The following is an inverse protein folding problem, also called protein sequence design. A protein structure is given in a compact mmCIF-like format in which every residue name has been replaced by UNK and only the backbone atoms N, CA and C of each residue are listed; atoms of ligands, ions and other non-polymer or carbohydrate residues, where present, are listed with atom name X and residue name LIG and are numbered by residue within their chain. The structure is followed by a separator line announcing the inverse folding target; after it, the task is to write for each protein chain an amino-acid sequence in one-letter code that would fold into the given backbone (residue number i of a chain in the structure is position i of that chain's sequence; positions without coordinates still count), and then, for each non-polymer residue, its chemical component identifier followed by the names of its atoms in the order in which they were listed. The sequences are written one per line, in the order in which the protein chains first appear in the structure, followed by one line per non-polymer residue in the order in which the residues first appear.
data_IF_881680430714
#
_entry.id   IF_881680430714
#
_cell.length_a   1.000
_cell.length_b   1.000
_cell.length_c   1.000
_cell.angle_alpha   90.00
_cell.angle_beta   90.00
_cell.angle_gamma   90.00
#
_symmetry.space_group_name_H-M   'P 1'
#
loop_
_entity.id
_entity.type
_entity.pdbx_description
1 polymer ?
#
# COMPACT_ATOMS: atom_id res chain seq x y z
N UNK A 1 -1.15 16.11 14.73
CA UNK A 1 -0.71 14.69 14.51
C UNK A 1 -2.12 14.96 13.86
N UNK A 2 -1.96 14.97 12.33
CA UNK A 2 -3.25 14.69 10.99
C UNK A 2 -3.30 12.95 11.57
N UNK A 3 -4.69 12.88 11.04
CA UNK A 3 -5.77 11.49 10.79
C UNK A 3 -5.15 10.61 9.77
N UNK A 4 -4.30 10.69 9.22
CA UNK A 4 -3.90 9.93 8.30
C UNK A 4 -3.69 8.29 8.75
N UNK A 5 -4.40 7.66 7.85
CA UNK A 5 -4.20 6.27 8.22
C UNK A 5 -3.91 5.54 6.62
N UNK A 6 -2.90 4.48 7.00
CA UNK A 6 -2.43 3.89 6.06
C UNK A 6 -3.01 2.47 5.86
N UNK A 7 -3.63 1.05 4.62
CA UNK A 7 -3.28 0.24 5.18
C UNK A 7 -2.13 -0.55 5.15
N UNK A 8 -2.36 -1.55 5.84
CA UNK A 8 -0.98 -3.07 6.08
C UNK A 8 -1.70 -4.42 6.33
N UNK A 9 -0.91 -4.80 5.29
CA UNK A 9 -1.39 -6.75 5.63
C UNK A 9 -1.05 -7.15 7.18
N UNK A 10 -2.13 -7.23 7.62
CA UNK A 10 -2.28 -7.35 9.12
C UNK A 10 -0.92 -8.62 9.41
N UNK A 11 -0.50 -9.64 8.77
CA UNK A 11 0.36 -10.22 9.30
C UNK A 11 1.69 -9.16 9.76
N UNK A 12 1.97 -8.46 9.30
CA UNK A 12 2.75 -7.31 8.87
C UNK A 12 2.99 -6.78 10.84
N UNK A 13 1.93 -6.73 10.84
CA UNK A 13 1.37 -6.64 12.48
C UNK A 13 2.03 -7.20 13.75
N UNK A 14 2.39 -8.60 13.17
CA UNK A 14 2.54 -9.92 14.34
C UNK A 14 1.25 -10.38 14.27
N UNK A 15 0.21 -10.09 14.27
CA UNK A 15 -1.13 -11.17 13.87
C UNK A 15 -0.97 -12.19 13.70
N UNK A 16 -1.54 -13.71 14.04
CA UNK A 16 -1.17 -14.53 13.62
C UNK A 16 -2.46 -15.34 12.38
N UNK A 17 -2.18 -14.30 11.40
CA UNK A 17 -3.49 -14.80 10.07
C UNK A 17 -2.70 -15.66 9.22
N UNK A 18 -1.47 -15.90 9.04
CA UNK A 18 -0.98 -16.41 8.15
C UNK A 18 -1.17 -18.09 8.10
N UNK A 19 -1.21 -18.71 6.80
CA UNK A 19 -1.41 -20.00 6.41
C UNK A 19 -1.06 -20.54 7.70
N UNK A 20 0.13 -20.57 8.04
CA UNK A 20 0.94 -21.59 8.94
C UNK A 20 0.33 -21.28 10.54
N UNK A 21 -0.49 -20.33 10.58
CA UNK A 21 -0.95 -19.47 12.22
C UNK A 21 0.39 -18.74 12.53
N UNK A 22 0.85 -18.34 12.01
CA UNK A 22 1.89 -17.62 12.09
C UNK A 22 1.79 -16.00 12.03
N UNK A 23 2.69 -15.22 12.54
CA UNK A 23 2.88 -13.57 12.39
C UNK A 23 3.93 -12.87 11.33
N UNK A 24 4.50 -12.39 10.61
CA UNK A 24 5.40 -11.80 10.17
C UNK A 24 5.81 -10.48 10.61
N UNK A 25 5.47 -9.86 12.42
CA UNK A 25 5.85 -8.32 12.35
C UNK A 25 7.35 -8.25 11.74
N UNK A 26 7.09 -6.67 11.31
CA UNK A 26 8.36 -6.04 10.58
C UNK A 26 7.99 -4.58 11.66
N UNK A 27 9.23 -4.37 11.79
CA UNK A 27 9.91 -2.90 13.21
C UNK A 27 9.85 -2.01 11.99
N UNK A 28 10.04 -2.26 10.75
CA UNK A 28 9.74 -0.93 9.79
C UNK A 28 8.68 -0.10 9.62
N UNK A 29 7.19 -1.65 9.46
CA UNK A 29 5.99 -1.17 9.64
C UNK A 29 5.76 -0.60 10.80
N UNK A 30 5.80 -1.20 12.22
CA UNK A 30 4.52 -1.01 13.25
C UNK A 30 5.69 -0.03 14.01
N UNK A 31 7.13 0.26 14.13
CA UNK A 31 7.42 1.71 14.71
C UNK A 31 7.50 2.35 13.55
N UNK A 32 8.27 2.70 12.65
CA UNK A 32 8.91 3.90 11.87
C UNK A 32 6.95 4.47 11.01
N UNK A 33 6.33 3.50 10.42
CA UNK A 33 5.23 4.25 10.25
C UNK A 33 3.98 4.44 11.15
N UNK A 34 4.12 3.69 12.46
CA UNK A 34 3.09 3.80 13.05
C UNK A 34 3.21 5.30 14.25
N UNK A 35 4.59 5.71 13.72
CA UNK A 35 4.86 7.37 14.47
C UNK A 35 4.41 8.28 13.98
N UNK A 36 3.85 7.85 12.18
CA UNK A 36 3.52 9.29 11.58
C UNK A 36 1.86 8.88 11.55
N UNK A 37 1.51 7.36 11.15
CA UNK A 37 0.21 7.23 10.70
C UNK A 37 -0.45 6.31 11.52
N UNK A 38 -1.97 6.35 11.64
CA UNK A 38 -3.00 5.17 11.84
C UNK A 38 -2.44 3.68 10.96
N UNK A 39 -2.50 2.54 11.48
CA UNK A 39 -2.48 1.57 10.77
C UNK A 39 -3.68 0.88 10.51
N UNK A 40 -4.39 0.69 9.64
CA UNK A 40 -5.51 -0.19 9.48
C UNK A 40 -4.83 -1.09 8.45
N UNK A 41 -5.11 -2.57 9.83
CA UNK A 41 -4.63 -3.90 9.07
C UNK A 41 -6.05 -4.56 8.58
N UNK A 42 -5.63 -5.16 7.27
CA UNK A 42 -6.48 -6.07 6.47
C UNK A 42 -5.19 -7.69 6.24
N UNK A 43 -6.55 -8.36 6.25
CA UNK A 43 -6.03 -9.69 5.72
C UNK A 43 -6.94 -10.18 5.03
N UNK A 44 -6.64 -9.84 3.71
CA UNK A 44 -7.56 -10.40 2.87
C UNK A 44 -8.37 -11.78 3.03
N UNK A 45 -7.31 -12.83 3.30
CA UNK A 45 -7.83 -14.68 3.15
C UNK A 45 -8.46 -14.67 4.39
N UNK A 46 -8.34 -14.06 5.66
CA UNK A 46 -9.07 -14.37 6.76
C UNK A 46 -10.47 -13.59 6.51
N UNK A 47 -10.16 -12.25 6.40
CA UNK A 47 -11.33 -11.36 6.16
C UNK A 47 -12.89 -11.98 5.20
N UNK A 48 -12.18 -12.67 4.21
CA UNK A 48 -13.21 -13.23 2.91
C UNK A 48 -13.47 -14.73 3.75
N UNK A 49 -12.65 -14.67 5.16
CA UNK A 49 -13.35 -15.96 5.41
C UNK A 49 -13.07 -17.39 5.60
N UNK A 50 -11.46 -17.80 5.12
CA UNK A 50 -10.08 -18.75 5.36
C UNK A 50 -10.02 -18.96 6.67
N UNK A 51 -10.06 -20.29 7.44
CA UNK A 51 -9.27 -20.37 8.94
C UNK A 51 -7.88 -20.14 8.69
N UNK A 52 -7.81 -20.53 10.44
CA UNK A 52 -6.01 -20.33 10.57
C UNK A 52 -5.95 -20.91 11.52
N UNK A 53 -5.01 -22.02 11.37
CA UNK A 53 -4.42 -22.43 9.96
C UNK A 53 -5.28 -22.50 8.76
N UNK A 54 -4.30 -22.83 7.53
CA UNK A 54 -5.20 -23.37 6.96
C UNK A 54 -3.92 -24.09 5.09
N UNK A 55 -4.38 -24.55 4.27
CA UNK A 55 -3.40 -25.04 3.45
C UNK A 55 -3.24 -23.70 2.40
N UNK A 56 -2.05 -23.77 1.92
CA UNK A 56 -1.15 -22.97 1.14
C UNK A 56 -2.00 -22.75 -0.15
N UNK A 57 -2.56 -21.59 -0.34
CA UNK A 57 -2.95 -21.47 -1.91
C UNK A 57 -1.81 -20.58 -3.02
N UNK A 58 -1.77 -20.86 -4.06
CA UNK A 58 -1.18 -20.12 -4.91
C UNK A 58 -1.74 -19.58 -6.50
N UNK A 59 -1.32 -18.65 -6.77
CA UNK A 59 -1.71 -18.00 -7.95
C UNK A 59 -1.79 -19.17 -9.19
N UNK A 60 -2.55 -19.22 -10.05
CA UNK A 60 -2.55 -20.57 -10.98
C UNK A 60 -3.08 -19.14 -12.44
N UNK A 61 -2.22 -19.30 -13.82
CA UNK A 61 -2.61 -18.62 -14.76
C UNK A 61 -3.75 -19.98 -16.07
N UNK A 62 -5.20 -19.54 -15.56
CA UNK A 62 -5.90 -20.47 -17.22
C UNK A 62 -5.72 -19.06 -18.49
N UNK A 63 -6.12 -19.47 -19.41
CA UNK A 63 -5.92 -18.79 -20.68
C UNK A 63 -6.41 -17.03 -20.82
N UNK A 64 -7.60 -16.77 -19.73
CA UNK A 64 -8.36 -15.95 -19.62
C UNK A 64 -8.40 -15.15 -18.36
N UNK A 65 -7.75 -16.09 -17.31
CA UNK A 65 -8.10 -15.37 -15.96
C UNK A 65 -6.98 -15.93 -15.08
N UNK A 66 -6.88 -15.50 -13.81
CA UNK A 66 -5.87 -16.02 -12.66
C UNK A 66 -6.61 -16.50 -11.73
N UNK A 67 -6.33 -17.66 -10.93
CA UNK A 67 -7.29 -18.44 -10.26
C UNK A 67 -6.32 -18.40 -9.20
N UNK A 68 -6.96 -18.57 -7.60
CA UNK A 68 -6.20 -18.83 -6.52
C UNK A 68 -6.60 -20.12 -6.17
N UNK A 69 -5.60 -21.29 -5.90
CA UNK A 69 -5.95 -22.92 -5.84
C UNK A 69 -4.85 -22.74 -4.89
N UNK A 70 -5.55 -24.06 -3.69
CA UNK A 70 -4.83 -25.03 -3.01
C UNK A 70 -3.41 -25.78 -3.82
N UNK A 71 -2.07 -25.60 -3.21
CA UNK A 71 -0.90 -25.89 -3.46
C UNK A 71 -0.81 -27.27 -3.73
N UNK A 72 -1.67 -27.86 -2.77
CA UNK A 72 -1.53 -29.40 -2.76
C UNK A 72 -2.56 -29.96 -2.83
N UNK A 73 -3.93 -29.04 -3.26
CA UNK A 73 -4.55 -30.20 -3.69
C UNK A 73 -5.56 -28.69 -4.09
N UNK A 74 -5.88 -28.92 -5.93
CA UNK A 74 -6.45 -27.76 -6.77
C UNK A 74 -8.18 -27.77 -7.01
N UNK A 75 -8.41 -28.96 -5.83
CA UNK A 75 -10.02 -28.76 -5.90
C UNK A 75 -10.58 -27.92 -4.88
N UNK A 76 -9.29 -27.08 -4.21
CA UNK A 76 -9.60 -26.04 -3.21
C UNK A 76 -9.29 -24.84 -4.25
N UNK A 77 -10.61 -24.28 -4.08
CA UNK A 77 -10.26 -23.08 -5.49
C UNK A 77 -10.93 -21.62 -3.95
N UNK A 78 -10.30 -20.95 -4.08
CA UNK A 78 -10.84 -19.75 -3.13
C UNK A 78 -10.75 -18.59 -4.04
N UNK A 79 -11.13 -18.44 -5.30
CA UNK A 79 -10.39 -17.41 -6.47
C UNK A 79 -11.88 -16.22 -6.49
N UNK A 80 -13.04 -17.33 -6.04
CA UNK A 80 -14.41 -16.38 -6.13
C UNK A 80 -14.55 -15.79 -4.74
N UNK A 81 -14.77 -16.44 -3.88
CA UNK A 81 -14.20 -16.00 -2.13
C UNK A 81 -13.39 -14.58 -2.26
N UNK A 82 -12.39 -14.42 -2.81
CA UNK A 82 -11.34 -13.77 -2.50
C UNK A 82 -11.88 -12.17 -3.68
N UNK A 83 -12.51 -12.79 -4.89
CA UNK A 83 -12.78 -12.01 -5.76
C UNK A 83 -14.27 -10.91 -4.68
N UNK A 84 -15.16 -11.88 -4.39
CA UNK A 84 -16.13 -10.99 -3.46
C UNK A 84 -15.68 -10.02 -2.73
N UNK A 85 -14.84 -10.75 -1.79
CA UNK A 85 -14.12 -10.07 -0.47
C UNK A 85 -13.84 -9.05 -1.28
N UNK A 86 -12.84 -8.86 -2.66
CA UNK A 86 -12.18 -7.08 -2.91
C UNK A 86 -13.53 -6.94 -3.63
N UNK A 87 -14.55 -6.88 -3.87
CA UNK A 87 -15.82 -6.00 -4.20
C UNK A 87 -16.44 -5.65 -3.13
N UNK A 88 -16.68 -6.01 -1.88
CA UNK A 88 -17.32 -5.99 -0.85
C UNK A 88 -15.80 -4.45 0.21
N UNK A 89 -14.90 -5.25 0.28
CA UNK A 89 -13.84 -4.29 0.68
C UNK A 89 -13.42 -3.05 -0.07
N UNK A 90 -12.61 -3.53 -1.15
CA UNK A 90 -12.01 -2.19 -1.37
C UNK A 90 -12.32 -0.45 -1.77
N UNK A 91 -14.32 -0.31 -1.83
CA UNK A 91 -14.48 0.24 -1.65
C UNK A 91 -14.49 0.86 -0.55
N UNK A 92 -15.00 0.35 0.67
CA UNK A 92 -14.91 1.02 2.31
C UNK A 92 -12.96 1.52 2.61
N UNK A 93 -12.22 1.28 1.59
CA UNK A 93 -10.41 1.70 1.75
C UNK A 93 -10.57 2.73 1.39
N UNK A 94 -11.21 3.45 0.74
CA UNK A 94 -11.26 4.92 0.28
C UNK A 94 -10.91 5.99 1.39
N UNK A 95 -10.39 6.23 2.01
CA UNK A 95 -10.09 6.86 3.14
C UNK A 95 -8.87 6.56 3.62
N UNK A 96 -8.25 5.84 3.47
CA UNK A 96 -6.74 5.52 3.91
C UNK A 96 -6.17 5.97 2.69
N UNK A 97 -5.07 6.51 2.80
CA UNK A 97 -4.03 7.26 2.13
C UNK A 97 -2.43 6.18 1.85
N UNK A 98 -2.40 5.27 2.03
CA UNK A 98 -1.49 4.34 0.89
C UNK A 98 -1.52 2.93 1.69
N UNK A 99 -1.12 2.07 0.91
CA UNK A 99 -0.84 0.78 1.33
C UNK A 99 0.53 -0.25 1.41
N UNK A 100 0.57 -0.83 2.67
CA UNK A 100 1.85 -1.82 2.74
C UNK A 100 1.55 -3.25 2.69
N UNK A 101 2.18 -3.76 1.52
CA UNK A 101 1.64 -5.02 1.02
C UNK A 101 2.71 -6.11 1.61
N UNK A 102 2.52 -7.04 1.92
CA UNK A 102 3.10 -8.43 1.99
C UNK A 102 3.46 -8.97 1.19
N UNK A 103 5.21 -9.32 0.54
CA UNK A 103 5.38 -9.56 -0.83
C UNK A 103 4.92 -11.46 -0.70
N UNK A 104 4.90 -11.75 -1.73
CA UNK A 104 4.73 -13.01 -2.40
C UNK A 104 3.13 -13.59 -1.94
N UNK A 105 2.70 -13.04 -1.05
CA UNK A 105 1.35 -13.28 -1.19
C UNK A 105 0.53 -13.16 -2.33
N UNK A 106 -0.51 -14.35 -2.36
CA UNK A 106 -1.45 -14.72 -3.91
C UNK A 106 -2.44 -13.81 -3.73
N UNK A 107 -2.59 -12.89 -2.43
CA UNK A 107 -3.89 -12.32 -2.10
C UNK A 107 -3.07 -10.65 -1.89
N UNK A 108 -2.11 -10.43 -1.11
CA UNK A 108 -1.56 -9.21 -1.13
C UNK A 108 -0.36 -8.44 -1.56
N UNK A 109 -0.06 -9.59 -2.60
CA UNK A 109 1.93 -9.28 -3.62
C UNK A 109 1.07 -8.40 -4.21
N UNK A 110 2.08 -7.03 -4.21
CA UNK A 110 2.04 -6.37 -5.28
C UNK A 110 2.04 -6.80 -6.45
N UNK A 111 3.88 -6.95 -6.78
CA UNK A 111 4.44 -8.09 -7.95
C UNK A 111 5.10 -9.15 -7.65
N UNK A 112 5.37 -9.07 -6.78
CA UNK A 112 5.89 -10.62 -6.32
C UNK A 112 5.69 -11.47 -5.74
N UNK A 113 3.95 -12.11 -6.00
CA UNK A 113 3.26 -13.44 -5.87
C UNK A 113 3.88 -14.12 -6.85
N UNK A 114 4.36 -15.20 -6.53
CA UNK A 114 4.79 -16.17 -7.51
C UNK A 114 2.92 -16.60 -8.42
N UNK A 115 3.24 -16.56 -9.77
CA UNK A 115 2.05 -17.28 -10.79
C UNK A 115 2.78 -18.43 -11.66
N UNK A 116 2.36 -19.97 -11.62
CA UNK A 116 2.35 -20.90 -12.06
C UNK A 116 1.28 -21.14 -13.32
N UNK A 117 1.59 -21.86 -14.83
CA UNK A 117 0.74 -22.33 -15.29
C UNK A 117 -0.12 -23.71 -15.23
N UNK A 118 -1.09 -23.71 -15.81
CA UNK A 118 -1.80 -25.04 -15.50
C UNK A 118 -1.29 -26.85 -15.11
N UNK A 119 0.01 -26.64 -15.84
CA UNK A 119 1.03 -27.63 -15.36
C UNK A 119 2.31 -27.77 -14.12
N UNK A 120 1.77 -26.49 -13.43
CA UNK A 120 2.72 -25.83 -12.33
C UNK A 120 3.93 -25.18 -12.77
N UNK A 121 4.09 -25.13 -13.87
CA UNK A 121 5.43 -24.18 -14.09
C UNK A 121 5.37 -23.06 -13.72
N UNK A 122 6.48 -22.53 -12.89
CA UNK A 122 6.82 -21.10 -12.53
C UNK A 122 6.92 -20.76 -13.88
N UNK A 123 5.88 -19.37 -14.12
CA UNK A 123 6.26 -18.27 -15.40
C UNK A 123 6.56 -17.30 -14.89
N UNK A 124 6.16 -16.47 -13.42
CA UNK A 124 6.95 -15.27 -13.00
C UNK A 124 5.81 -14.81 -11.74
N UNK A 125 6.10 -13.60 -12.24
CA UNK A 125 5.54 -13.05 -10.61
C UNK A 125 4.50 -12.21 -11.21
N UNK A 126 3.63 -11.54 -10.13
CA UNK A 126 2.27 -11.09 -10.66
C UNK A 126 1.67 -10.22 -8.93
N UNK A 127 0.68 -9.15 -9.06
CA UNK A 127 -0.06 -8.79 -8.70
C UNK A 127 -0.93 -9.97 -7.72
N UNK A 128 -1.33 -10.27 -6.24
CA UNK A 128 -2.01 -11.06 -5.87
C UNK A 128 -3.93 -10.22 -5.90
N UNK A 129 -4.72 -11.23 -5.82
CA UNK A 129 -5.60 -10.56 -6.15
C UNK A 129 -6.58 -9.12 -5.55
N UNK A 130 -6.48 -9.11 -4.29
CA UNK A 130 -6.29 -8.03 -3.15
C UNK A 130 -5.52 -6.79 -3.67
N UNK A 131 -4.02 -6.97 -3.54
CA UNK A 131 -3.25 -6.12 -4.34
C UNK A 131 -3.70 -5.72 -5.62
N UNK A 132 -4.20 -6.43 -6.98
CA UNK A 132 -4.64 -5.85 -7.92
C UNK A 132 -5.66 -5.19 -8.03
N UNK A 133 -6.75 -5.60 -7.07
CA UNK A 133 -8.08 -4.85 -7.21
C UNK A 133 -7.83 -3.58 -6.66
N UNK A 134 -6.79 -3.12 -5.33
CA UNK A 134 -7.07 -2.13 -4.93
C UNK A 134 -6.15 -0.95 -5.61
N UNK A 135 -5.07 -1.77 -6.53
CA UNK A 135 -4.54 -0.32 -7.23
C UNK A 135 -5.28 0.28 -8.45
N UNK A 136 -6.00 -1.22 -9.13
CA UNK A 136 -7.28 -0.33 -10.03
C UNK A 136 -8.25 0.40 -9.50
N UNK A 137 -8.67 0.49 -8.14
CA UNK A 137 -9.57 1.21 -7.71
C UNK A 137 -9.02 2.49 -7.06
N UNK A 138 -7.80 2.54 -6.53
CA UNK A 138 -7.08 3.79 -6.18
C UNK A 138 -5.89 4.07 -7.28
N UNK A 139 -5.06 4.08 -8.57
CA UNK A 139 -4.60 4.28 -9.00
C UNK A 139 -3.37 5.14 -8.90
N UNK A 140 -3.99 6.00 -7.79
CA UNK A 140 -2.65 7.39 -7.46
C UNK A 140 -2.23 6.89 -6.32
N UNK A 141 -2.82 5.80 -5.46
CA UNK A 141 -2.57 5.71 -3.80
C UNK A 141 -1.38 4.73 -3.74
N UNK A 142 -0.25 5.37 -3.07
CA UNK A 142 0.54 5.03 -2.53
C UNK A 142 1.00 3.87 -1.96
N UNK A 143 1.41 2.90 -2.50
CA UNK A 143 1.98 1.16 -2.23
C UNK A 143 3.11 1.33 -2.13
N UNK A 144 3.43 0.46 -1.21
CA UNK A 144 4.66 -0.54 -1.12
C UNK A 144 5.03 -2.04 -0.67
N UNK A 145 5.75 -2.41 -1.29
CA UNK A 145 5.59 -4.00 0.04
C UNK A 145 6.93 -3.73 0.50
N UNK A 146 6.58 -4.56 1.98
CA UNK A 146 7.38 -4.47 3.21
C UNK A 146 8.86 -4.28 2.89
N UNK A 147 9.30 -5.09 2.13
CA UNK A 147 11.05 -5.50 2.43
C UNK A 147 11.10 -3.43 1.35
N UNK A 148 11.13 -3.00 1.25
CA UNK A 148 11.43 -1.97 0.52
C UNK A 148 11.77 -0.78 1.92
N UNK A 149 10.79 -0.57 2.52
CA UNK A 149 10.89 -0.05 3.98
C UNK A 149 12.13 -0.36 4.99
N UNK A 150 12.61 -1.40 4.27
CA UNK A 150 14.21 -1.27 4.88
C UNK A 150 15.56 -0.08 4.60
N UNK A 151 15.25 0.35 3.62
CA UNK A 151 16.01 1.68 2.82
C UNK A 151 15.39 2.69 3.44
N UNK A 152 16.32 3.68 4.04
CA UNK A 152 15.85 5.10 4.87
C UNK A 152 15.25 5.76 3.85
N UNK A 153 15.37 6.16 2.66
CA UNK A 153 15.18 7.01 1.37
C UNK A 153 13.84 6.61 1.52
N UNK A 154 13.56 5.45 0.54
CA UNK A 154 12.59 4.29 0.22
C UNK A 154 10.80 5.13 1.78
N UNK A 155 11.45 4.86 2.51
CA UNK A 155 10.68 5.62 3.77
C UNK A 155 10.08 6.53 3.71
N UNK A 156 11.14 7.49 3.86
CA UNK A 156 10.88 8.93 3.33
C UNK A 156 9.81 9.50 2.54
N UNK A 157 10.33 8.56 1.56
CA UNK A 157 9.70 8.79 -0.21
C UNK A 157 8.45 8.55 0.07
N UNK A 158 8.24 7.14 0.80
CA UNK A 158 6.73 6.37 1.04
C UNK A 158 5.95 7.59 1.85
N UNK A 159 6.82 8.13 2.85
CA UNK A 159 6.05 9.11 3.94
C UNK A 159 5.10 10.30 3.45
N UNK A 160 6.12 10.86 2.54
CA UNK A 160 5.93 12.07 1.61
C UNK A 160 4.95 11.56 0.41
N UNK A 161 4.91 10.78 -0.07
CA UNK A 161 3.47 10.34 -1.08
C UNK A 161 2.19 9.85 -0.31
N UNK A 162 2.50 9.94 1.34
CA UNK A 162 0.96 9.10 1.70
C UNK A 162 0.83 10.52 2.12
N UNK A 163 1.38 11.36 3.10
CA UNK A 163 1.24 13.25 3.29
C UNK A 163 0.55 13.11 1.91
N UNK A 164 1.54 13.45 0.98
CA UNK A 164 1.23 14.51 -0.45
C UNK A 164 -0.91 13.86 -0.67
N UNK A 165 -1.26 12.63 -1.04
CA UNK A 165 -1.77 12.11 -1.00
C UNK A 165 -3.30 12.19 -0.28
N UNK A 166 -3.04 12.39 0.83
CA UNK A 166 -4.16 12.73 1.83
C UNK A 166 -4.39 14.11 1.72
N UNK A 167 -3.37 15.17 1.62
CA UNK A 167 -3.80 16.28 1.35
C UNK A 167 -4.76 16.78 0.11
N UNK A 168 -4.29 15.95 -0.90
CA UNK A 168 -4.99 16.17 -2.56
C UNK A 168 -6.51 15.26 -1.72
N UNK A 169 -6.41 14.31 -1.34
CA UNK A 169 -7.64 13.47 -0.94
C UNK A 169 -8.70 14.52 -0.19
N UNK A 170 -8.43 15.01 0.76
CA UNK A 170 -8.99 15.67 1.99
C UNK A 170 -9.22 16.78 1.10
N UNK A 171 -8.54 17.72 -0.02
CA UNK A 171 -8.65 19.02 -0.32
C UNK A 171 -8.17 20.06 1.14
N UNK A 172 -7.19 19.75 1.69
CA UNK A 172 -6.91 20.55 2.93
C UNK A 172 -5.10 21.46 1.81
N UNK A 173 -5.14 21.34 0.91
CA UNK A 173 -3.95 21.72 0.32
C UNK A 173 -3.57 23.05 0.41
N UNK A 174 -4.90 23.90 0.75
CA UNK A 174 -5.01 25.62 0.72
C UNK A 174 -4.67 25.82 2.92
N UNK A 175 -4.55 24.75 3.47
CA UNK A 175 -4.08 24.64 5.04
C UNK A 175 -2.80 24.92 4.97
N UNK A 176 -2.05 24.40 3.64
CA UNK A 176 -0.94 24.67 3.58
C UNK A 176 -0.42 25.71 2.86
N UNK A 177 -0.35 27.06 4.07
CA UNK A 177 -0.54 28.01 3.31
C UNK A 177 1.34 28.15 2.72
N UNK A 178 1.01 29.06 2.10
CA UNK A 178 2.51 29.86 1.18
C UNK A 178 3.55 30.36 1.86
N UNK A 179 3.64 29.96 3.31
CA UNK A 179 4.37 30.84 4.45
C UNK A 179 5.63 29.95 4.54
N UNK A 180 6.53 30.48 3.56
CA UNK A 180 7.97 31.43 3.77
C UNK A 180 8.79 31.26 2.72
N UNK A 181 9.07 32.68 2.33
CA UNK A 181 9.25 32.73 1.24
C UNK A 181 10.97 32.60 0.44
N UNK A 182 11.58 31.32 1.22
CA UNK A 182 13.00 30.90 1.12
C UNK A 182 13.09 29.63 0.09
N UNK A 183 11.56 29.59 0.45
CA UNK A 183 11.40 27.60 -0.93
C UNK A 183 10.10 27.36 -0.51
N UNK A 184 8.99 27.95 -1.28
CA UNK A 184 7.95 26.86 -1.22
C UNK A 184 8.81 25.75 -1.20
N UNK A 185 8.07 24.47 -0.70
CA UNK A 185 8.47 23.28 -0.84
C UNK A 185 7.91 22.90 -2.48
N UNK A 186 8.82 22.19 -3.22
CA UNK A 186 7.91 22.11 -4.33
C UNK A 186 7.03 21.61 -4.25
N UNK A 187 6.31 20.57 -3.04
CA UNK A 187 5.62 19.91 -3.45
C UNK A 187 4.07 20.74 -3.31
N UNK A 188 4.06 22.20 -2.30
CA UNK A 188 3.40 22.72 -2.21
C UNK A 188 2.95 23.90 -3.39
N UNK A 189 3.78 24.18 -4.75
CA UNK A 189 3.39 24.46 -6.01
C UNK A 189 2.38 23.18 -6.78
N UNK A 190 3.02 22.32 -6.58
CA UNK A 190 1.52 20.86 -7.15
C UNK A 190 0.69 20.58 -6.59
N UNK A 191 0.69 20.79 -5.03
CA UNK A 191 -0.78 20.59 -4.26
C UNK A 191 -1.37 21.87 -4.78
N UNK A 192 -1.52 23.01 -4.73
CA UNK A 192 -2.29 23.94 -5.18
C UNK A 192 -2.09 24.38 -6.29
N UNK A 193 -1.59 23.51 -7.25
CA UNK A 193 -1.98 23.96 -8.72
C UNK A 193 -3.73 23.65 -8.99
N UNK A 194 -4.03 23.68 -10.35
CA UNK A 194 -5.51 23.68 -10.66
C UNK A 194 -5.67 22.42 -11.58
N UNK A 195 -4.37 21.62 -11.67
CA UNK A 195 -4.63 20.18 -11.94
C UNK A 195 -5.52 19.40 -11.46
N UNK A 196 -6.38 18.05 -12.03
CA UNK A 196 -6.61 16.74 -11.59
C UNK A 196 -5.92 16.06 -10.45
N UNK A 197 -6.17 15.64 -9.32
CA UNK A 197 -6.00 14.77 -8.22
C UNK A 197 -4.58 13.90 -8.74
N UNK A 198 -5.41 13.06 -9.52
CA UNK A 198 -4.27 12.16 -10.29
C UNK A 198 -2.88 13.08 -11.17
N UNK A 199 -3.22 13.87 -11.88
CA UNK A 199 -1.90 14.34 -12.51
C UNK A 199 -0.93 15.24 -11.23
N UNK A 200 -1.37 15.80 -10.02
CA UNK A 200 -0.88 16.61 -8.96
C UNK A 200 -0.27 14.95 -8.31
N UNK A 201 -0.68 14.18 -8.14
CA UNK A 201 0.15 12.53 -7.46
C UNK A 201 1.18 12.09 -8.63
N UNK A 202 1.08 12.22 -9.85
CA UNK A 202 1.95 12.08 -10.73
C UNK A 202 3.37 13.45 -10.87
N UNK A 203 2.87 14.44 -10.66
CA UNK A 203 3.52 15.39 -10.48
C UNK A 203 4.71 15.45 -9.45
N UNK A 204 4.18 15.20 -8.48
CA UNK A 204 4.81 14.77 -6.96
C UNK A 204 5.59 13.53 -7.02
N UNK A 205 5.58 12.98 -7.70
CA UNK A 205 6.33 11.30 -7.69
C UNK A 205 7.63 12.13 -8.58
N UNK A 206 7.04 12.37 -9.34
CA UNK A 206 8.35 12.81 -10.56
C UNK A 206 9.15 13.84 -9.51
N UNK A 207 8.58 15.11 -8.65
CA UNK A 207 9.65 15.62 -7.83
C UNK A 207 10.44 14.85 -7.10
N UNK A 208 9.94 13.87 -6.46
CA UNK A 208 9.85 13.01 -5.14
C UNK A 208 11.08 12.29 -5.25
N UNK A 209 11.25 11.67 -6.94
CA UNK A 209 11.87 10.82 -7.85
C UNK A 209 13.21 11.48 -7.70
N UNK A 210 13.80 12.79 -8.14
CA UNK A 210 15.00 13.63 -8.28
C UNK A 210 15.23 13.79 -7.10
N UNK A 211 15.17 13.76 -5.64
CA UNK A 211 15.39 14.05 -4.61
C UNK A 211 16.34 13.11 -3.62
N UNK A 212 17.38 13.63 -2.99
CA UNK A 212 18.51 13.09 -2.17
C UNK A 212 17.22 12.84 -0.74
N UNK A 213 18.20 12.04 0.03
CA UNK A 213 17.79 11.52 1.27
C UNK A 213 17.44 13.03 2.56
N UNK A 214 18.99 14.03 2.33
CA UNK A 214 18.46 15.04 2.62
C UNK A 214 17.40 15.92 2.62
N UNK A 215 17.24 15.66 1.15
CA UNK A 215 16.22 16.68 0.55
C UNK A 215 14.77 15.78 0.63
N UNK A 216 14.45 14.74 0.74
CA UNK A 216 13.70 14.05 1.39
C UNK A 216 13.45 14.76 3.08
N UNK A 217 14.70 14.03 3.78
CA UNK A 217 14.08 14.47 5.18
C UNK A 217 13.69 15.87 5.30
N UNK A 218 13.73 16.86 4.82
CA UNK A 218 14.20 18.49 4.80
C UNK A 218 12.02 18.59 4.43
N UNK A 219 11.80 17.82 3.31
CA UNK A 219 10.75 17.88 2.85
C UNK A 219 9.21 17.54 3.93
N UNK A 220 10.27 16.53 4.81
CA UNK A 220 9.03 15.65 5.45
C UNK A 220 9.40 16.32 6.37
N UNK A 221 9.94 17.10 7.31
CA UNK A 221 10.36 18.00 8.86
C UNK A 221 9.31 18.87 8.77
N UNK A 222 9.56 19.91 7.25
CA UNK A 222 8.88 20.91 6.94
C UNK A 222 7.17 20.73 7.16
N UNK A 223 6.83 19.67 6.44
CA UNK A 223 5.63 19.31 6.59
C UNK A 223 4.85 19.00 7.69
N UNK A 224 5.88 18.33 8.34
CA UNK A 224 5.46 17.42 9.95
C UNK A 224 5.38 18.56 10.90
N UNK A 225 6.08 19.82 10.91
CA UNK A 225 6.25 21.00 11.32
C UNK A 225 4.77 22.02 11.52
N UNK A 226 4.55 21.73 9.86
CA UNK A 226 2.96 22.23 9.87
C UNK A 226 1.87 22.36 9.87
N UNK A 227 2.13 20.54 10.46
CA UNK A 227 0.75 20.09 11.32
C UNK A 227 0.80 19.80 12.76
N UNK A 228 2.12 20.51 13.32
CA UNK A 228 2.55 20.67 14.68
C UNK A 228 1.57 21.80 15.36
N UNK A 229 2.03 22.79 14.28
CA UNK A 229 1.34 24.05 14.45
C UNK A 229 0.00 24.86 14.21
N UNK A 230 -0.91 23.52 13.57
CA UNK A 230 -2.54 24.00 13.62
C UNK A 230 -3.40 23.01 15.15
#
# INVERSE_FOLDING_TARGET
MLPISIGISRCLSGDLVRYDGKGKYSSNCCVELNQTFELFRVCPEVEAGLTVPRAPVELIQFPHSIRVLGKSNQNIDVTQTLNEFCIEKVPSLGSISGFVFTPGSPSCGLNSAPIKSIDGTLIGSTSGLFAQSLVQAFPYLPVIEEPELSYKQVRQYFKLQVICYYLIQTNKTSDIGLFNAETPAVLCIVLNSDQSNGRKMVSINALLDDMTDDQLQKQLDQLMDMFNDQ
#
